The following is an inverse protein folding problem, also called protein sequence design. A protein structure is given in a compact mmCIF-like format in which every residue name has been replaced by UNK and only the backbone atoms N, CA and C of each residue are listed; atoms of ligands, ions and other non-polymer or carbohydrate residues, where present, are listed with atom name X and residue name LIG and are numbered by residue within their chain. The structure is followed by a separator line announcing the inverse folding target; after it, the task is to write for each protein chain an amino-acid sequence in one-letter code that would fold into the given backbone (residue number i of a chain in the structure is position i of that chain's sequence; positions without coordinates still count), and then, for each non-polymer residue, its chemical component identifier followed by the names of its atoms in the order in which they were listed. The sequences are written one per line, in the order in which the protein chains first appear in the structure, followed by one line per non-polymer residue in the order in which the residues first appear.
data_IF_311373371929
#
_entry.id   IF_311373371929
#
_cell.length_a   1.000
_cell.length_b   1.000
_cell.length_c   1.000
_cell.angle_alpha   90.00
_cell.angle_beta   90.00
_cell.angle_gamma   90.00
#
_symmetry.space_group_name_H-M   'P 1'
#
loop_
_entity.id
_entity.type
_entity.pdbx_description
1 polymer ?
#
# COMPACT_ATOMS: atom_id res chain seq x y z
N UNK A 1 -4.04 -20.48 6.74
CA UNK A 1 -2.62 -20.63 6.44
C UNK A 1 -2.36 -19.75 5.27
N UNK A 2 -2.23 -18.35 5.50
CA UNK A 2 -2.24 -17.19 4.75
C UNK A 2 -0.76 -17.00 4.53
N UNK A 3 0.44 -17.87 4.51
CA UNK A 3 1.76 -17.19 4.86
C UNK A 3 2.08 -17.18 3.06
N UNK A 4 1.92 -16.39 2.38
CA UNK A 4 2.75 -15.57 0.99
C UNK A 4 1.90 -14.41 0.85
N UNK A 5 2.23 -13.39 0.14
CA UNK A 5 3.43 -13.19 -0.49
C UNK A 5 3.92 -11.53 -0.03
N UNK A 6 5.46 -11.41 0.22
CA UNK A 6 6.30 -10.38 0.33
C UNK A 6 6.65 -9.88 -1.27
N UNK A 7 6.60 -8.67 -1.76
CA UNK A 7 6.90 -8.09 -2.66
C UNK A 7 6.37 -8.06 -3.89
N UNK A 8 6.13 -7.58 -4.82
CA UNK A 8 5.82 -7.29 -6.41
C UNK A 8 5.62 -5.77 -6.53
N UNK A 9 6.27 -5.34 -6.88
CA UNK A 9 6.29 -3.84 -7.50
C UNK A 9 5.98 -4.09 -8.99
N UNK A 10 4.60 -3.35 -9.33
CA UNK A 10 4.06 -3.59 -10.84
C UNK A 10 4.87 -1.96 -11.62
N UNK A 11 5.51 -2.49 -12.28
CA UNK A 11 5.95 -1.19 -13.04
C UNK A 11 4.80 -0.25 -13.35
N UNK A 12 4.58 0.86 -13.82
CA UNK A 12 3.73 1.85 -14.61
C UNK A 12 3.21 1.32 -16.04
N UNK A 13 2.10 0.99 -15.93
CA UNK A 13 1.33 0.33 -17.33
C UNK A 13 0.94 2.81 -17.71
N UNK A 14 1.76 3.03 -18.57
CA UNK A 14 1.64 4.40 -19.22
C UNK A 14 0.39 3.61 -20.43
N UNK A 15 -1.06 4.13 -20.21
CA UNK A 15 -1.84 4.76 -20.23
C UNK A 15 -3.06 4.41 -19.93
N UNK A 16 -3.76 5.24 -18.83
CA UNK A 16 -5.14 5.59 -18.52
C UNK A 16 -5.15 6.60 -18.26
N UNK A 17 -5.68 7.70 -19.11
CA UNK A 17 -6.11 9.00 -19.13
C UNK A 17 -7.49 8.89 -17.50
N UNK A 18 -6.93 9.67 -16.61
CA UNK A 18 -7.68 10.08 -15.31
C UNK A 18 -9.14 9.75 -15.93
N UNK A 19 -10.22 8.90 -15.76
CA UNK A 19 -11.53 8.93 -15.90
C UNK A 19 -11.63 9.79 -14.26
N UNK A 20 -12.46 10.97 -14.12
CA UNK A 20 -12.80 11.94 -13.11
C UNK A 20 -13.71 10.73 -12.25
N UNK A 21 -13.68 10.96 -11.11
CA UNK A 21 -13.93 9.63 -10.25
C UNK A 21 -15.67 10.47 -9.79
N UNK A 22 -16.32 10.12 -10.81
CA UNK A 22 -17.85 10.22 -11.20
C UNK A 22 -18.85 9.18 -10.51
N UNK A 23 -19.12 9.25 -9.62
CA UNK A 23 -20.17 9.11 -8.72
C UNK A 23 -20.04 8.15 -7.12
N UNK A 24 -20.28 9.71 -6.17
CA UNK A 24 -20.54 9.64 -4.74
C UNK A 24 -20.32 8.55 -3.96
N UNK A 25 -19.68 9.79 -2.85
CA UNK A 25 -19.05 8.48 -1.89
C UNK A 25 -19.90 7.95 -0.80
N UNK A 26 -21.49 7.95 -1.05
CA UNK A 26 -22.49 7.60 -0.31
C UNK A 26 -22.46 5.72 -0.60
N UNK A 27 -22.20 4.66 0.16
CA UNK A 27 -22.70 3.22 -0.05
C UNK A 27 -23.78 3.12 -0.89
N UNK A 28 -24.08 2.77 -2.24
CA UNK A 28 -25.61 2.60 -2.97
C UNK A 28 -26.46 1.13 -2.09
N UNK A 29 -27.48 0.71 -2.83
CA UNK A 29 -28.14 -0.10 -2.54
C UNK A 29 -27.65 -1.39 -3.58
N UNK A 30 -27.91 -2.53 -3.46
CA UNK A 30 -27.43 -3.56 -3.98
C UNK A 30 -28.67 -3.62 -5.15
N UNK A 31 -27.97 -3.67 -6.35
CA UNK A 31 -29.23 -4.63 -7.75
C UNK A 31 -29.71 -5.57 -7.71
N UNK A 32 -29.26 -6.56 -6.69
CA UNK A 32 -29.73 -7.66 -6.57
C UNK A 32 -31.07 -8.27 -6.00
N UNK A 33 -30.40 -7.52 -4.33
CA UNK A 33 -31.38 -7.62 -2.83
C UNK A 33 -32.00 -6.07 -2.58
N UNK A 34 -31.67 -4.99 -2.83
CA UNK A 34 -31.72 -3.79 -2.16
C UNK A 34 -31.12 -3.62 -1.26
N UNK A 35 -30.12 -4.86 -0.42
CA UNK A 35 -28.96 -4.48 1.12
C UNK A 35 -28.40 -3.47 0.50
N UNK A 36 -27.85 -2.79 1.74
CA UNK A 36 -26.84 -1.92 1.68
C UNK A 36 -25.33 -2.04 1.59
N UNK A 37 -24.89 -1.55 0.59
CA UNK A 37 -23.47 -1.81 0.07
C UNK A 37 -22.70 -1.41 1.27
N UNK A 38 -21.23 -2.44 1.19
CA UNK A 38 -20.31 -1.58 1.83
C UNK A 38 -19.03 -1.34 1.33
N UNK A 39 -18.79 -0.28 1.35
CA UNK A 39 -17.63 0.04 0.26
C UNK A 39 -16.09 -0.30 1.03
N UNK A 40 -15.32 -0.68 0.35
CA UNK A 40 -13.91 -1.38 0.35
C UNK A 40 -13.08 -0.15 -0.18
N UNK A 41 -11.54 0.72 0.18
CA UNK A 41 -11.10 1.40 -0.46
C UNK A 41 -9.76 0.37 -0.89
N UNK A 42 -9.66 0.38 -2.28
CA UNK A 42 -7.89 -0.28 -2.92
C UNK A 42 -6.73 1.05 -2.74
N UNK A 43 -6.10 0.51 -2.09
CA UNK A 43 -4.96 1.08 -1.97
C UNK A 43 -3.61 1.15 -3.13
N UNK A 44 -3.41 2.10 -4.02
CA UNK A 44 -2.63 1.63 -5.17
C UNK A 44 -1.73 3.47 -5.89
N UNK A 45 -1.24 3.27 -7.15
CA UNK A 45 -0.68 3.93 -7.56
C UNK A 45 -2.22 5.16 -7.43
N UNK A 46 -3.35 4.42 -8.41
CA UNK A 46 -4.10 5.35 -8.56
C UNK A 46 -5.70 4.63 -7.08
N UNK A 47 -5.55 4.73 -6.60
CA UNK A 47 -7.01 4.38 -5.72
C UNK A 47 -8.57 4.45 -5.98
N UNK A 48 -8.96 3.45 -5.88
CA UNK A 48 -10.37 3.36 -5.88
C UNK A 48 -10.99 2.45 -5.02
N UNK A 49 -12.71 2.21 -5.14
CA UNK A 49 -12.87 1.90 -4.14
C UNK A 49 -13.81 0.48 -4.93
N UNK A 50 -14.48 -0.53 -4.13
CA UNK A 50 -15.22 -1.28 -4.95
C UNK A 50 -16.23 -1.55 -3.71
N UNK A 51 -17.75 -1.76 -4.02
CA UNK A 51 -18.53 -2.03 -3.12
C UNK A 51 -18.79 -3.49 -3.20
N UNK A 52 -19.12 -4.08 -2.26
CA UNK A 52 -19.95 -5.28 -1.71
C UNK A 52 -21.34 -5.97 -0.84
N UNK A 53 -21.98 -6.39 -1.21
CA UNK A 53 -23.46 -6.28 -0.78
C UNK A 53 -22.75 -7.83 0.35
N UNK A 54 -23.29 -7.42 2.09
CA UNK A 54 -23.14 -8.58 2.65
C UNK A 54 -24.52 -9.28 2.60
N UNK A 55 -25.11 -9.03 2.08
CA UNK A 55 -26.55 -10.10 2.27
C UNK A 55 -26.30 -11.38 0.54
N UNK A 56 -26.12 -10.35 -0.39
CA UNK A 56 -26.14 -11.87 -1.74
C UNK A 56 -24.59 -11.55 -2.34
N UNK A 57 -23.51 -10.89 -1.01
CA UNK A 57 -21.74 -11.19 -1.88
C UNK A 57 -21.26 -11.06 -3.01
N UNK A 58 -22.71 -10.38 -3.70
CA UNK A 58 -22.08 -9.36 -4.93
C UNK A 58 -20.91 -8.32 -4.67
N UNK A 59 -20.28 -8.17 -5.68
CA UNK A 59 -19.32 -7.01 -6.00
C UNK A 59 -20.12 -6.23 -7.32
N UNK A 60 -19.78 -5.29 -6.88
CA UNK A 60 -20.20 -4.02 -7.96
C UNK A 60 -19.11 -2.65 -7.80
N UNK A 61 -18.97 -2.72 -9.08
CA UNK A 61 -17.96 -1.82 -10.02
C UNK A 61 -18.05 -0.35 -10.53
N UNK A 62 -17.82 0.24 -10.31
CA UNK A 62 -17.90 1.90 -10.62
C UNK A 62 -17.31 1.67 -12.24
N UNK A 63 -17.35 3.12 -12.99
CA UNK A 63 -17.06 3.20 -14.40
C UNK A 63 -15.16 2.97 -13.96
N UNK A 64 -14.79 2.02 -15.14
CA UNK A 64 -13.02 2.54 -15.20
C UNK A 64 -12.96 0.82 -14.09
N UNK A 65 -13.49 0.87 -12.56
CA UNK A 65 -12.82 0.28 -11.47
C UNK A 65 -12.50 -1.73 -11.96
N UNK A 66 -13.57 -2.00 -12.65
CA UNK A 66 -13.47 -3.16 -13.17
C UNK A 66 -12.10 -3.09 -13.84
N UNK A 67 -11.29 -2.03 -14.98
CA UNK A 67 -10.63 -2.48 -15.83
C UNK A 67 -9.46 -2.27 -14.66
N UNK A 68 -9.61 -1.61 -13.75
CA UNK A 68 -8.46 -1.09 -12.04
C UNK A 68 -8.37 -2.86 -11.58
N UNK A 69 -9.16 -3.18 -11.22
CA UNK A 69 -8.91 -4.51 -11.12
C UNK A 69 -8.83 -5.82 -11.82
N UNK A 70 -8.82 -5.98 -12.96
CA UNK A 70 -8.76 -6.82 -13.82
C UNK A 70 -7.10 -6.60 -14.42
N UNK A 71 -6.69 -5.09 -14.31
CA UNK A 71 -4.89 -5.06 -15.15
C UNK A 71 -4.31 -5.64 -13.13
N UNK A 72 -4.67 -5.75 -12.31
CA UNK A 72 -3.99 -6.29 -11.05
C UNK A 72 -4.15 -7.50 -10.86
N UNK A 73 -3.61 -8.13 -9.33
CA UNK A 73 -3.72 -9.68 -9.13
C UNK A 73 -5.11 -9.45 -8.16
N UNK A 74 -5.80 -8.66 -7.77
CA UNK A 74 -6.98 -8.20 -6.88
C UNK A 74 -7.88 -9.22 -7.55
N UNK A 75 -7.94 -9.73 -8.41
CA UNK A 75 -9.46 -10.37 -8.86
C UNK A 75 -8.93 -11.98 -8.48
N UNK A 76 -7.98 -12.68 -7.59
CA UNK A 76 -7.60 -13.55 -6.90
C UNK A 76 -8.09 -13.05 -5.35
N UNK A 77 -8.03 -12.17 -4.68
CA UNK A 77 -8.12 -12.04 -3.59
C UNK A 77 -9.14 -10.79 -3.12
N UNK A 78 -10.12 -10.71 -4.01
CA UNK A 78 -11.52 -9.55 -3.81
C UNK A 78 -11.63 -9.65 -2.05
N UNK A 79 -12.08 -10.78 -1.88
CA UNK A 79 -12.58 -10.97 -0.51
C UNK A 79 -11.94 -10.66 0.66
N UNK A 80 -10.25 -10.51 0.27
CA UNK A 80 -9.40 -9.73 1.26
C UNK A 80 -9.38 -8.20 1.84
N UNK A 81 -10.37 -7.88 0.65
CA UNK A 81 -10.49 -6.45 1.04
C UNK A 81 -11.77 -5.78 1.96
N UNK A 82 -12.72 -6.34 2.34
CA UNK A 82 -13.16 -6.52 3.14
C UNK A 82 -12.96 -7.03 4.71
N UNK A 83 -12.37 -8.09 4.57
CA UNK A 83 -11.16 -8.31 5.84
C UNK A 83 -10.41 -7.12 6.46
N UNK A 84 -10.78 -6.93 8.22
CA UNK A 84 -10.42 -5.85 8.90
C UNK A 84 -9.27 -5.62 9.26
N UNK A 85 -8.75 -6.84 9.31
CA UNK A 85 -7.33 -7.74 9.83
C UNK A 85 -6.14 -7.35 8.33
N UNK A 86 -6.68 -8.11 7.39
CA UNK A 86 -5.87 -7.42 5.56
C UNK A 86 -5.99 -6.22 5.52
N UNK A 87 -6.81 -5.16 5.65
CA UNK A 87 -6.97 -3.79 5.74
C UNK A 87 -6.33 -3.21 6.30
N UNK A 88 -6.23 -3.36 7.72
CA UNK A 88 -5.04 -2.51 8.73
C UNK A 88 -3.46 -3.11 8.24
N UNK A 89 -3.56 -4.29 7.92
CA UNK A 89 -1.81 -5.16 7.84
C UNK A 89 -1.59 -4.11 6.02
N UNK A 90 -2.24 -3.84 5.66
CA UNK A 90 -2.50 -3.40 4.05
C UNK A 90 -1.75 -1.70 4.43
N UNK A 91 -2.64 -0.98 5.09
CA UNK A 91 -2.50 0.12 5.45
C UNK A 91 -0.79 0.58 6.02
N UNK A 92 -0.72 -0.54 7.15
CA UNK A 92 0.57 -0.19 7.39
C UNK A 92 1.74 -0.73 6.73
N UNK A 93 1.73 -1.43 5.69
CA UNK A 93 2.85 -1.91 4.73
C UNK A 93 2.83 -0.89 4.11
N UNK A 94 1.95 0.08 3.48
CA UNK A 94 1.99 1.28 2.95
C UNK A 94 2.23 2.41 3.06
N UNK A 95 2.10 2.72 4.52
CA UNK A 95 2.67 3.88 5.09
C UNK A 95 4.29 3.22 5.56
N UNK A 96 4.50 1.76 5.55
CA UNK A 96 5.99 1.48 5.56
C UNK A 96 7.06 2.10 4.36
N UNK A 97 6.17 1.83 3.17
CA UNK A 97 6.80 1.72 1.77
C UNK A 97 6.62 3.42 1.24
N UNK A 98 5.57 4.27 1.72
CA UNK A 98 5.74 5.54 1.48
C UNK A 98 6.99 6.09 2.35
N UNK A 99 7.23 5.83 3.42
CA UNK A 99 7.81 6.28 4.27
C UNK A 99 9.40 6.45 3.90
N UNK A 100 9.38 5.68 3.20
CA UNK A 100 11.04 4.47 2.41
C UNK A 100 11.13 5.49 1.47
N UNK A 101 10.22 5.44 0.67
CA UNK A 101 10.20 6.28 -0.58
C UNK A 101 10.67 7.93 -0.62
N UNK A 102 9.75 8.17 0.67
CA UNK A 102 10.04 10.01 1.04
C UNK A 102 11.52 9.90 1.41
N UNK A 103 12.11 9.47 2.11
CA UNK A 103 13.53 9.07 2.76
C UNK A 103 14.20 8.88 1.55
N UNK A 104 14.35 8.07 0.43
CA UNK A 104 15.04 7.81 -0.59
C UNK A 104 14.62 9.37 -1.40
N UNK A 105 13.85 9.50 -1.82
CA UNK A 105 13.64 11.24 -2.34
C UNK A 105 14.32 12.43 -1.78
N UNK A 106 14.70 12.17 -0.41
CA UNK A 106 15.14 13.10 0.53
C UNK A 106 16.83 13.12 0.24
N UNK A 107 16.76 11.96 0.46
CA UNK A 107 18.80 11.46 0.53
C UNK A 107 19.28 11.09 -1.13
N UNK A 108 18.28 10.59 -1.56
CA UNK A 108 18.66 10.23 -3.00
C UNK A 108 19.45 8.33 -2.45
N UNK A 109 19.03 8.06 -3.88
CA UNK A 109 19.12 6.33 -3.84
C UNK A 109 20.53 5.85 -3.00
N UNK A 110 21.81 6.43 -3.88
CA UNK A 110 23.32 6.10 -3.13
C UNK A 110 23.60 6.00 -2.02
N UNK A 111 23.11 7.50 -1.18
CA UNK A 111 23.05 7.91 -0.12
C UNK A 111 22.31 6.99 0.97
N UNK A 112 21.24 6.59 0.00
CA UNK A 112 20.23 5.93 1.29
C UNK A 112 20.60 4.02 1.48
N UNK A 113 21.51 3.85 0.49
CA UNK A 113 21.76 2.53 0.02
C UNK A 113 23.12 2.27 1.11
N UNK A 114 24.07 3.51 1.63
CA UNK A 114 25.01 3.71 2.46
C UNK A 114 24.10 3.82 3.41
N UNK A 115 23.25 4.43 3.81
CA UNK A 115 22.80 4.25 5.46
C UNK A 115 22.37 2.57 5.51
N UNK A 116 21.63 2.81 4.68
CA UNK A 116 21.04 0.73 4.75
C UNK A 116 22.21 -0.06 5.26
N UNK A 117 23.50 -0.15 4.51
CA UNK A 117 24.74 -0.64 4.46
C UNK A 117 25.29 -0.22 6.06
N UNK A 118 25.06 0.42 6.81
CA UNK A 118 25.69 0.78 8.17
C UNK A 118 24.82 0.57 9.23
N UNK A 119 23.46 0.18 8.80
CA UNK A 119 22.38 -0.06 9.92
C UNK A 119 22.57 -1.43 9.91
N UNK A 120 22.79 -2.42 8.72
CA UNK A 120 22.87 -3.83 8.47
C UNK A 120 24.38 -4.22 9.27
N UNK A 121 25.62 -3.30 9.14
CA UNK A 121 27.10 -3.71 9.51
C UNK A 121 26.31 -3.59 11.34
N UNK A 122 25.62 -2.68 11.92
CA UNK A 122 25.63 -2.49 13.01
C UNK A 122 24.54 -3.09 13.57
N UNK A 123 23.81 -3.66 12.90
CA UNK A 123 22.54 -4.87 13.36
C UNK A 123 23.11 -5.77 14.18
N UNK A 124 24.08 -6.64 13.75
CA UNK A 124 24.52 -7.81 14.32
C UNK A 124 25.64 -7.70 14.82
N UNK A 125 26.51 -6.53 15.23
CA UNK A 125 27.59 -6.59 15.97
C UNK A 125 27.40 -5.77 17.63
N UNK A 126 28.42 -6.71 18.52
CA UNK A 126 28.06 -6.61 19.80
C UNK A 126 27.94 -5.08 20.41
N UNK A 127 28.60 -4.26 20.33
CA UNK A 127 29.15 -3.20 20.29
C UNK A 127 28.04 -2.04 19.81
N UNK A 128 26.99 -2.33 19.46
CA UNK A 128 26.21 -1.68 18.41
C UNK A 128 25.50 -0.17 18.39
N UNK A 129 25.33 0.34 19.98
CA UNK A 129 24.85 1.28 20.57
C UNK A 129 26.08 2.13 20.83
N UNK A 130 27.36 1.69 20.70
CA UNK A 130 28.94 2.87 20.71
C UNK A 130 28.46 3.29 18.86
N UNK A 131 28.32 2.05 18.57
CA UNK A 131 28.49 2.49 16.93
C UNK A 131 27.53 3.67 16.54
N UNK A 132 26.19 3.46 16.67
CA UNK A 132 25.06 4.41 16.82
C UNK A 132 25.28 5.71 17.18
N UNK A 133 25.40 5.42 18.50
CA UNK A 133 26.33 7.07 19.12
C UNK A 133 27.84 7.78 18.84
N UNK A 134 28.52 6.97 17.97
CA UNK A 134 29.40 7.57 17.30
C UNK A 134 29.07 8.79 16.04
N UNK A 135 27.73 7.46 15.16
CA UNK A 135 27.18 8.09 14.21
C UNK A 135 26.65 9.59 14.31
N UNK A 136 25.60 9.54 15.73
CA UNK A 136 24.91 10.63 15.71
C UNK A 136 25.62 12.04 16.01
N UNK A 137 27.24 11.86 17.21
CA UNK A 137 27.86 12.68 17.77
C UNK A 137 28.53 13.43 15.83
N UNK A 138 29.26 12.45 15.20
CA UNK A 138 30.01 13.02 13.97
C UNK A 138 29.03 13.85 12.95
N UNK A 139 27.68 13.82 12.93
CA UNK A 139 26.69 13.96 11.82
C UNK A 139 26.44 15.45 12.78
N UNK A 140 26.28 15.22 14.13
CA UNK A 140 25.71 17.13 14.94
C UNK A 140 27.19 17.64 14.95
N UNK A 141 28.57 17.40 14.93
CA UNK A 141 29.60 17.88 14.86
C UNK A 141 30.08 18.61 13.59
N UNK A 142 29.62 18.18 12.54
CA UNK A 142 29.48 18.45 11.01
C UNK A 142 28.80 19.66 10.80
N UNK A 143 28.10 20.31 11.48
CA UNK A 143 27.42 21.62 11.17
C UNK A 143 28.29 22.73 11.60
#
# INVERSE_FOLDING_TARGET
PHDAIEQHVVPPSSDSDGVPPGADGLPGFCPGCLGLLVRARVEGTHPFHLDRCPACAGVWFDAGEWAAVASTEWLTHLDDLWDPAWRRRAREQQATKRHLQEIERALGAETLARVRAAIEALRNHPERSLGLSYLIEQLRAAR
#
